data_IF_703541906427
#
_entry.id   IF_703541906427
#
_cell.length_a   1.000
_cell.length_b   1.000
_cell.length_c   1.000
_cell.angle_alpha   90.00
_cell.angle_beta   90.00
_cell.angle_gamma   90.00
#
_symmetry.space_group_name_H-M   'P 1'
#
loop_
_entity.id
_entity.type
_entity.pdbx_description
1 polymer ?
#
# COMPACT_ATOMS: atom_id res chain seq x y z
N UNK A 1 -16.85 6.93 6.74
CA UNK A 1 -16.93 5.86 6.38
C UNK A 1 -15.05 5.23 5.95
N UNK A 2 -15.04 4.23 6.01
CA UNK A 2 -12.92 3.85 5.85
C UNK A 2 -13.17 3.16 4.30
N UNK A 3 -12.26 3.71 3.60
CA UNK A 3 -11.90 2.71 1.96
C UNK A 3 -10.50 2.50 1.89
N UNK A 4 -10.34 1.41 1.79
CA UNK A 4 -8.87 1.19 1.46
C UNK A 4 -8.02 1.62 0.50
N UNK A 5 -6.95 2.01 0.46
CA UNK A 5 -6.23 2.57 -0.67
C UNK A 5 -5.98 1.68 -2.09
N UNK A 6 -6.34 0.34 -1.85
CA UNK A 6 -6.33 -0.52 -2.93
C UNK A 6 -8.07 -0.84 -3.52
N UNK A 7 -8.70 -0.46 -2.87
CA UNK A 7 -10.14 -0.79 -3.38
C UNK A 7 -10.86 0.84 -4.05
N UNK A 8 -9.55 1.59 -3.72
CA UNK A 8 -10.16 3.21 -4.41
C UNK A 8 -10.29 3.05 -6.11
N UNK A 9 -9.58 2.16 -6.53
CA UNK A 9 -9.98 2.76 -7.92
C UNK A 9 -10.57 1.60 -8.04
N UNK A 10 -11.57 0.59 -7.77
CA UNK A 10 -12.98 -0.20 -7.93
C UNK A 10 -14.06 0.78 -7.75
N UNK A 11 -13.85 1.81 -6.45
CA UNK A 11 -14.77 2.45 -6.38
C UNK A 11 -14.60 3.67 -7.52
N UNK A 12 -13.65 4.04 -7.72
CA UNK A 12 -13.84 4.96 -8.54
C UNK A 12 -14.58 4.84 -9.88
N UNK A 13 -13.92 3.57 -10.47
CA UNK A 13 -14.61 3.16 -11.76
C UNK A 13 -15.96 3.33 -11.57
N UNK A 14 -16.24 2.56 -10.42
CA UNK A 14 -17.71 2.29 -10.52
C UNK A 14 -18.51 2.12 -8.92
N UNK A 15 -18.80 3.04 -8.63
CA UNK A 15 -19.32 3.06 -6.90
C UNK A 15 -20.06 2.66 -6.44
N UNK A 16 -21.24 2.12 -7.53
CA UNK A 16 -22.52 1.32 -7.25
C UNK A 16 -22.09 -0.38 -7.43
N UNK A 17 -21.13 -0.72 -7.95
CA UNK A 17 -20.42 -1.93 -8.11
C UNK A 17 -19.85 -2.10 -6.78
N UNK A 18 -18.88 -1.33 -6.74
CA UNK A 18 -17.94 -1.47 -5.32
C UNK A 18 -18.71 -1.24 -4.02
N UNK A 19 -19.79 -0.78 -3.99
CA UNK A 19 -20.36 -0.83 -3.42
C UNK A 19 -21.34 -1.65 -2.88
N UNK A 20 -22.29 -2.26 -3.46
CA UNK A 20 -22.80 -3.55 -4.02
C UNK A 20 -22.18 -4.69 -3.54
N UNK A 21 -20.73 -5.05 -3.72
CA UNK A 21 -19.42 -5.76 -3.57
C UNK A 21 -19.37 -6.19 -2.16
N UNK A 22 -18.78 -4.67 -1.37
CA UNK A 22 -18.77 -4.32 -0.25
C UNK A 22 -19.60 -4.86 0.97
N UNK A 23 -20.90 -5.15 0.56
CA UNK A 23 -21.88 -5.43 1.35
C UNK A 23 -22.34 -7.00 1.03
N UNK A 24 -22.01 -7.25 -0.13
CA UNK A 24 -22.12 -9.07 -0.63
C UNK A 24 -20.55 -9.88 0.28
N UNK A 25 -19.75 -9.40 0.20
CA UNK A 25 -18.32 -9.94 1.30
C UNK A 25 -18.41 -9.56 2.19
N UNK A 26 -19.42 -10.34 2.63
CA UNK A 26 -18.87 -10.67 4.73
C UNK A 26 -17.85 -11.93 5.08
N UNK A 27 -17.36 -12.37 3.84
CA UNK A 27 -16.71 -13.47 3.52
C UNK A 27 -15.54 -13.32 4.06
N UNK A 28 -14.86 -13.92 4.83
CA UNK A 28 -13.88 -14.18 4.91
C UNK A 28 -12.13 -13.81 4.02
N UNK A 29 -11.80 -12.81 3.94
CA UNK A 29 -11.06 -12.48 3.48
C UNK A 29 -10.03 -13.56 3.71
N UNK A 30 -9.08 -14.36 2.76
CA UNK A 30 -8.10 -15.70 2.85
C UNK A 30 -7.16 -15.28 2.78
N UNK A 31 -6.06 -15.42 4.22
CA UNK A 31 -5.25 -15.02 4.01
C UNK A 31 -4.46 -14.95 2.89
N UNK A 32 -3.79 -14.50 2.08
CA UNK A 32 -3.10 -14.67 0.75
C UNK A 32 -1.95 -14.90 0.53
N UNK A 33 -0.92 -15.17 -0.10
CA UNK A 33 0.61 -15.29 -0.03
C UNK A 33 1.08 -14.06 -0.64
N UNK A 34 0.96 -12.87 -1.09
CA UNK A 34 1.01 -11.25 -1.25
C UNK A 34 1.14 -10.71 0.18
N UNK A 35 -0.05 -10.92 1.05
CA UNK A 35 0.31 -11.03 2.70
C UNK A 35 1.20 -11.36 3.46
N UNK A 36 1.47 -12.53 2.92
CA UNK A 36 2.71 -13.63 3.78
C UNK A 36 4.14 -13.08 3.20
N UNK A 37 4.25 -12.38 2.21
CA UNK A 37 5.44 -11.78 2.00
C UNK A 37 5.89 -10.41 2.29
N UNK A 38 4.67 -9.27 2.52
CA UNK A 38 4.72 -8.50 3.49
C UNK A 38 4.74 -8.42 4.61
N UNK A 39 4.05 -9.22 5.14
CA UNK A 39 4.41 -9.69 6.22
C UNK A 39 5.75 -10.00 7.19
N UNK A 40 6.63 -11.27 6.14
CA UNK A 40 7.91 -11.46 6.02
C UNK A 40 8.90 -10.18 5.90
N UNK A 41 8.62 -9.24 4.88
CA UNK A 41 9.63 -8.30 4.45
C UNK A 41 9.51 -7.18 5.68
N UNK A 42 8.23 -7.15 6.42
CA UNK A 42 7.60 -6.00 7.51
C UNK A 42 8.69 -6.57 8.59
N UNK A 43 8.70 -8.23 8.76
CA UNK A 43 9.42 -8.52 9.86
C UNK A 43 11.10 -8.20 9.76
N UNK A 44 11.43 -8.17 8.34
CA UNK A 44 12.76 -7.94 7.75
C UNK A 44 13.21 -6.90 8.45
N UNK A 45 12.64 -5.76 8.09
CA UNK A 45 12.74 -4.43 8.39
C UNK A 45 12.64 -4.15 9.93
N UNK A 46 11.79 -4.70 10.68
CA UNK A 46 11.67 -4.00 11.95
C UNK A 46 12.79 -4.79 12.79
N UNK A 47 13.19 -5.65 12.72
CA UNK A 47 14.43 -6.58 13.38
C UNK A 47 16.18 -6.63 12.47
N UNK A 48 15.95 -6.20 11.53
CA UNK A 48 16.82 -5.71 10.51
C UNK A 48 17.76 -7.54 10.40
N UNK A 49 16.93 -8.56 10.18
CA UNK A 49 17.21 -9.87 10.32
C UNK A 49 16.91 -10.80 9.17
N UNK A 50 17.31 -10.89 8.12
CA UNK A 50 17.00 -11.73 7.22
C UNK A 50 16.39 -13.13 7.46
N UNK A 51 17.11 -13.77 8.82
CA UNK A 51 16.94 -15.16 9.74
C UNK A 51 15.16 -15.15 10.26
N UNK A 52 15.07 -13.80 11.00
CA UNK A 52 13.65 -13.43 11.60
C UNK A 52 12.77 -13.32 10.27
N UNK A 53 12.74 -12.82 9.12
CA UNK A 53 12.16 -12.62 8.09
C UNK A 53 11.54 -14.47 7.65
N UNK A 54 12.63 -14.89 7.11
CA UNK A 54 12.92 -16.44 6.74
C UNK A 54 11.89 -17.38 7.62
N UNK A 55 12.33 -16.96 9.22
CA UNK A 55 11.54 -18.26 10.13
C UNK A 55 10.07 -17.86 10.32
N UNK A 56 9.87 -16.41 9.45
CA UNK A 56 8.30 -15.49 9.44
C UNK A 56 7.82 -16.41 8.86
N UNK A 57 8.04 -15.95 7.69
CA UNK A 57 7.49 -16.54 6.32
C UNK A 57 7.25 -18.15 6.32
N UNK A 58 7.92 -19.23 6.96
CA UNK A 58 7.96 -20.68 7.12
C UNK A 58 6.76 -20.83 7.73
N UNK A 59 6.94 -20.10 9.06
CA UNK A 59 5.60 -20.20 9.70
C UNK A 59 4.01 -19.69 9.54
N UNK A 60 4.05 -18.92 8.29
CA UNK A 60 3.14 -18.48 7.89
C UNK A 60 2.89 -19.59 6.64
N UNK A 61 3.60 -19.69 5.83
CA UNK A 61 3.59 -20.94 5.03
C UNK A 61 2.63 -22.20 4.94
N UNK A 62 3.61 -22.63 6.58
CA UNK A 62 3.63 -24.20 7.33
C UNK A 62 1.43 -24.10 7.66
N UNK A 63 1.32 -23.01 7.83
CA UNK A 63 -0.08 -23.04 8.15
C UNK A 63 -1.39 -22.41 7.28
N UNK A 64 -1.03 -21.87 6.44
CA UNK A 64 -1.90 -21.47 5.44
C UNK A 64 -1.73 -21.98 3.99
N UNK A 65 -0.47 -22.70 3.27
CA UNK A 65 -0.49 -22.49 2.26
C UNK A 65 -0.22 -24.11 1.54
N UNK A 66 -0.06 -24.85 0.87
CA UNK A 66 0.15 -26.50 0.68
C UNK A 66 0.23 -26.03 -1.20
N UNK A 67 0.33 -25.11 -2.10
CA UNK A 67 0.91 -25.48 -3.37
C UNK A 67 2.48 -24.79 -3.45
N UNK A 68 3.61 -26.03 -3.52
CA UNK A 68 4.82 -25.58 -3.60
C UNK A 68 5.17 -24.66 -4.57
N UNK A 69 4.78 -24.76 -5.51
CA UNK A 69 5.10 -24.04 -6.72
C UNK A 69 4.96 -22.80 -6.36
N UNK A 70 3.43 -21.95 -5.80
CA UNK A 70 3.78 -20.92 -5.18
C UNK A 70 4.35 -20.35 -3.77
N UNK A 71 4.61 -21.48 -2.86
CA UNK A 71 5.55 -21.49 -1.62
C UNK A 71 7.03 -21.24 -2.34
N UNK A 72 7.22 -21.99 -3.35
CA UNK A 72 9.10 -21.93 -3.76
C UNK A 72 9.37 -20.77 -4.43
N UNK A 73 7.94 -19.84 -5.04
CA UNK A 73 8.25 -18.07 -5.66
C UNK A 73 7.94 -17.41 -4.54
N UNK A 74 7.54 -17.76 -3.16
CA UNK A 74 7.21 -16.56 -2.27
C UNK A 74 8.24 -16.56 -1.87
N UNK A 75 9.24 -17.80 -1.40
CA UNK A 75 10.65 -18.44 -0.30
C UNK A 75 11.44 -16.86 -1.66
N UNK A 76 11.36 -17.62 -2.91
CA UNK A 76 12.78 -16.68 -3.70
C UNK A 76 12.10 -15.50 -3.95
N UNK A 77 10.92 -14.49 -4.12
CA UNK A 77 10.66 -13.33 -4.19
C UNK A 77 11.04 -12.62 -2.48
N UNK A 78 10.95 -13.69 -1.74
CA UNK A 78 11.51 -12.96 -0.11
C UNK A 78 13.03 -12.95 -0.24
N UNK A 79 13.86 -13.60 -1.10
CA UNK A 79 14.85 -13.60 -0.35
C UNK A 79 15.48 -12.78 -1.54
N UNK A 80 15.17 -12.25 -2.88
CA UNK A 80 15.34 -11.51 -3.72
C UNK A 80 15.24 -10.16 -3.36
N UNK A 81 13.86 -9.61 -2.53
CA UNK A 81 13.59 -8.71 -1.95
C UNK A 81 15.14 -7.79 -0.36
N UNK A 82 15.24 -9.20 0.39
CA UNK A 82 16.64 -9.01 0.93
C UNK A 82 17.87 -9.11 0.23
N UNK A 83 18.04 -9.29 -0.44
CA UNK A 83 19.73 -9.35 -1.07
C UNK A 83 19.47 -7.67 -2.00
N UNK A 84 18.13 -7.43 -2.16
CA UNK A 84 18.27 -6.36 -3.28
C UNK A 84 18.51 -4.54 -2.32
N UNK A 85 17.63 -5.25 -1.12
CA UNK A 85 17.48 -4.05 -0.37
C UNK A 85 18.41 -4.30 0.68
N UNK A 86 19.53 -5.07 0.53
CA UNK A 86 20.75 -5.29 1.45
C UNK A 86 21.95 -4.10 0.61
N UNK A 87 21.81 -4.57 -1.49
CA UNK A 87 22.53 -3.48 -2.14
C UNK A 87 22.24 -2.09 -2.52
N UNK A 88 20.89 -2.19 -1.85
CA UNK A 88 20.25 -0.78 -2.63
C UNK A 88 20.90 0.73 -1.82
N UNK A 89 21.67 0.72 -0.32
CA UNK A 89 22.00 1.47 0.62
C UNK A 89 20.57 2.50 1.29
N UNK A 90 19.24 1.73 0.74
CA UNK A 90 17.94 2.32 0.84
C UNK A 90 18.37 2.55 2.50
N UNK A 91 17.59 3.72 2.98
CA UNK A 91 17.41 3.47 4.62
C UNK A 91 16.02 3.64 4.98
N UNK A 92 15.62 2.79 5.62
CA UNK A 92 14.17 2.77 5.85
C UNK A 92 13.38 3.27 7.54
N UNK A 93 12.97 4.02 7.30
CA UNK A 93 12.88 4.88 8.44
C UNK A 93 11.11 3.84 9.36
N UNK A 94 9.93 3.58 8.01
CA UNK A 94 9.57 2.85 9.66
C UNK A 94 8.77 1.86 8.13
N UNK A 95 8.27 0.79 8.51
CA UNK A 95 6.88 -0.62 7.88
C UNK A 95 5.90 -1.06 8.38
N UNK A 96 5.21 -1.01 7.57
CA UNK A 96 3.64 -1.30 7.72
C UNK A 96 2.89 -0.41 8.20
N UNK A 97 3.58 0.84 7.27
CA UNK A 97 2.64 2.13 7.98
C UNK A 97 1.00 2.11 8.31
N UNK A 98 0.21 2.06 9.06
CA UNK A 98 -1.39 2.47 8.66
C UNK A 98 -1.66 3.76 8.69
N UNK A 99 -2.39 3.79 7.72
CA UNK A 99 -3.09 5.06 6.77
C UNK A 99 -4.37 5.58 7.92
N UNK A 100 -4.71 6.47 8.19
CA UNK A 100 -6.00 6.79 8.30
C UNK A 100 -6.06 8.22 8.47
N UNK A 101 -6.98 8.76 7.17
CA UNK A 101 -6.66 9.91 6.63
C UNK A 101 -8.03 10.42 6.27
N UNK A 102 -8.32 11.54 6.76
CA UNK A 102 -9.90 12.13 6.26
C UNK A 102 -9.37 13.43 5.83
N UNK A 103 -9.95 13.32 4.87
CA UNK A 103 -9.90 14.67 3.64
C UNK A 103 -11.41 15.40 4.05
N UNK A 104 -11.83 14.99 5.26
CA UNK A 104 -13.37 15.78 4.70
C UNK A 104 -14.53 15.01 4.03
N UNK A 105 -15.69 15.43 4.54
CA UNK A 105 -17.09 14.00 4.01
C UNK A 105 -16.95 12.68 4.82
N UNK A 106 -17.69 12.27 3.27
CA UNK A 106 -18.11 10.55 4.18
C UNK A 106 -16.88 9.05 4.13
N UNK A 107 -16.01 9.49 3.37
CA UNK A 107 -15.43 8.78 3.12
C UNK A 107 -13.55 9.01 3.69
N UNK A 108 -13.09 8.28 4.75
CA UNK A 108 -11.58 8.24 5.05
C UNK A 108 -11.06 7.40 4.34
N UNK A 109 -9.88 7.45 3.74
CA UNK A 109 -8.61 6.63 3.36
C UNK A 109 -7.86 6.05 4.57
N UNK A 110 -7.76 4.52 4.00
CA UNK A 110 -7.00 3.90 5.03
C UNK A 110 -6.26 2.77 4.15
N UNK A 111 -5.57 1.76 5.24
CA UNK A 111 -4.82 0.85 4.39
C UNK A 111 -3.13 1.02 5.00
N UNK A 112 -2.86 0.22 4.31
CA UNK A 112 -1.26 -0.16 5.10
C UNK A 112 -0.38 0.03 3.75
N UNK A 113 0.45 1.23 4.17
CA UNK A 113 2.06 1.11 3.14
C UNK A 113 3.11 0.36 3.61
N UNK A 114 3.48 -0.24 2.53
CA UNK A 114 4.65 -1.15 2.93
C UNK A 114 5.85 -1.15 3.53
N UNK A 115 6.32 -0.03 3.32
CA UNK A 115 7.95 1.06 3.70
C UNK A 115 7.59 2.16 3.65
N UNK A 116 8.54 3.61 4.55
CA UNK A 116 9.05 4.75 4.37
C UNK A 116 10.75 4.50 4.14
N UNK A 117 10.80 4.84 2.88
CA UNK A 117 12.37 5.64 2.95
C UNK A 117 13.04 6.83 3.34
N UNK A 118 13.66 6.96 3.84
CA UNK A 118 14.68 8.04 3.95
C UNK A 118 15.44 8.63 2.60
N UNK A 119 15.08 9.89 2.10
CA UNK A 119 15.81 10.29 1.00
C UNK A 119 16.49 11.53 0.97
N UNK A 120 16.78 12.06 -0.18
CA UNK A 120 17.79 13.06 0.33
C UNK A 120 16.55 14.32 0.20
N UNK A 121 15.66 14.39 -0.08
CA UNK A 121 14.12 15.46 -0.09
C UNK A 121 13.74 15.10 1.05
N UNK A 122 13.60 14.12 1.41
CA UNK A 122 12.77 14.00 3.00
C UNK A 122 12.16 12.25 2.92
N UNK A 123 11.46 11.95 2.52
CA UNK A 123 10.26 10.48 2.80
C UNK A 123 9.80 10.03 0.96
N UNK A 124 9.56 9.01 1.16
CA UNK A 124 9.44 8.35 0.04
C UNK A 124 8.54 6.95 0.66
N UNK A 125 7.39 7.13 0.27
CA UNK A 125 6.53 6.00 0.75
C UNK A 125 5.61 4.89 -0.48
N UNK A 126 6.45 3.95 -0.30
CA UNK A 126 6.49 2.42 -1.20
C UNK A 126 5.21 1.34 -0.90
N UNK A 127 4.28 1.44 -1.91
CA UNK A 127 4.16 0.24 -1.97
C UNK A 127 4.24 -0.87 -2.64
N UNK A 128 4.34 -2.38 -1.80
CA UNK A 128 4.98 -3.59 -2.48
C UNK A 128 3.74 -4.15 -3.01
N UNK A 129 3.93 -5.04 -4.51
CA UNK A 129 3.16 -5.40 -5.11
C UNK A 129 2.33 -4.83 -6.39
N UNK A 130 2.15 -5.65 -7.24
CA UNK A 130 2.07 -5.10 -8.90
C UNK A 130 1.65 -3.99 -9.11
N UNK A 131 2.72 -3.03 -9.42
CA UNK A 131 2.64 -1.69 -10.54
C UNK A 131 1.69 -1.94 -11.37
N UNK A 132 0.70 -1.51 -11.36
CA UNK A 132 -0.15 -1.04 -12.56
C UNK A 132 1.16 -0.44 -13.56
N UNK A 133 1.04 -0.54 -14.89
CA UNK A 133 2.10 0.02 -16.33
C UNK A 133 1.47 1.89 -15.89
N UNK A 134 0.28 2.44 -15.46
CA UNK A 134 -0.76 3.55 -15.12
C UNK A 134 -0.49 3.82 -13.49
N UNK A 135 -0.02 3.31 -12.63
CA UNK A 135 -0.28 3.51 -11.41
C UNK A 135 -0.06 4.97 -10.97
N UNK A 136 0.99 6.09 -11.84
CA UNK A 136 1.32 7.16 -11.75
C UNK A 136 -0.30 8.15 -12.28
N UNK A 137 -1.37 7.49 -12.60
CA UNK A 137 -2.46 8.05 -12.81
C UNK A 137 -3.63 7.78 -11.84
N UNK A 138 -3.55 6.39 -10.68
CA UNK A 138 -3.91 6.10 -9.61
C UNK A 138 -4.59 7.08 -8.88
N UNK A 139 -5.59 7.98 -8.74
CA UNK A 139 -6.19 8.53 -7.56
C UNK A 139 -5.59 8.26 -6.28
N UNK A 140 -5.32 7.31 -5.77
CA UNK A 140 -4.71 6.78 -4.31
C UNK A 140 -3.58 7.38 -4.25
N UNK A 141 -2.69 7.50 -5.27
CA UNK A 141 -1.09 7.67 -4.94
C UNK A 141 -0.78 9.79 -4.83
N UNK A 142 -1.64 10.65 -5.25
CA UNK A 142 -1.58 12.11 -4.28
C UNK A 142 -1.93 11.90 -2.83
N UNK A 143 -3.25 10.97 -2.52
CA UNK A 143 -4.15 11.32 -1.88
C UNK A 143 -2.86 10.36 -0.46
N UNK A 144 -2.39 9.49 -0.95
CA UNK A 144 -0.67 8.67 0.05
C UNK A 144 0.14 9.95 0.43
N UNK A 145 0.50 10.25 -0.70
CA UNK A 145 1.97 11.34 -0.34
C UNK A 145 0.96 12.29 0.67
N UNK A 146 -0.30 12.96 0.14
CA UNK A 146 -0.87 14.32 1.50
C UNK A 146 -0.85 13.58 2.51
N UNK A 147 -1.22 12.34 3.02
CA UNK A 147 -1.14 11.41 4.04
C UNK A 147 -0.51 11.48 4.63
N UNK A 148 0.66 10.74 3.94
CA UNK A 148 2.42 10.72 4.98
C UNK A 148 2.74 11.69 4.93
N UNK A 149 2.72 12.96 4.26
CA UNK A 149 3.22 14.28 4.35
C UNK A 149 2.37 14.83 6.01
N UNK A 150 1.29 14.65 6.05
CA UNK A 150 0.41 15.11 7.48
C UNK A 150 0.59 13.79 8.68
N UNK A 151 0.86 12.66 8.02
CA UNK A 151 1.50 11.82 9.28
C UNK A 151 2.40 12.07 10.01
N UNK A 152 4.15 12.53 9.27
CA UNK A 152 4.97 12.88 9.89
C UNK A 152 5.14 14.13 9.75
N UNK A 153 4.30 15.06 9.79
CA UNK A 153 4.33 16.85 9.51
C UNK A 153 5.29 16.90 8.66
N UNK A 154 5.55 16.53 7.55
CA UNK A 154 6.20 16.65 6.44
C UNK A 154 5.69 17.79 5.52
N UNK A 155 6.31 18.86 4.48
CA UNK A 155 5.63 19.42 3.29
C UNK A 155 5.37 18.77 2.26
N UNK A 156 4.49 18.46 1.56
CA UNK A 156 4.18 17.35 0.45
C UNK A 156 4.98 17.58 -0.22
N UNK A 157 6.02 18.40 -0.78
CA UNK A 157 6.94 18.62 -2.26
C UNK A 157 8.34 17.19 -1.13
N UNK A 158 8.19 17.23 -0.04
CA UNK A 158 9.31 16.49 0.96
C UNK A 158 8.95 15.22 0.70
N UNK A 159 7.79 14.44 0.21
CA UNK A 159 7.29 13.14 0.28
C UNK A 159 6.71 12.77 -1.01
N UNK A 160 7.70 11.48 -1.85
CA UNK A 160 7.61 10.84 -2.93
C UNK A 160 6.48 9.48 -2.74
N UNK A 161 5.94 9.14 -3.47
CA UNK A 161 4.77 7.81 -3.08
C UNK A 161 5.93 6.88 -4.42
N UNK A 162 5.78 6.05 -4.00
CA UNK A 162 6.46 4.72 -5.28
C UNK A 162 5.89 3.31 -5.22
N UNK A 163 5.98 2.59 -6.39
CA UNK A 163 5.98 1.30 -6.39
C UNK A 163 7.19 0.34 -6.61
N UNK A 164 6.79 -0.60 -6.20
CA UNK A 164 7.80 -1.46 -6.13
C UNK A 164 7.17 -3.20 -6.16
N UNK A 165 8.09 -3.79 -6.96
CA UNK A 165 7.99 -5.22 -7.09
C UNK A 165 7.98 -6.16 -5.78
N UNK A 166 7.83 -6.97 -5.09
CA UNK A 166 8.00 -7.87 -4.40
C UNK A 166 9.10 -8.50 -4.00
N UNK A 167 9.39 -8.67 -5.35
CA UNK A 167 10.72 -9.20 -5.99
C UNK A 167 12.12 -7.74 -5.49
N UNK A 168 11.55 -6.92 -5.16
CA UNK A 168 13.17 -5.40 -4.82
C UNK A 168 13.06 -5.29 -6.66
N UNK A 169 12.64 -5.65 -7.72
CA UNK A 169 13.09 -4.87 -8.55
C UNK A 169 12.05 -3.89 -9.06
N UNK A 170 12.32 -3.03 -9.68
CA UNK A 170 11.30 -1.99 -10.66
C UNK A 170 11.10 -1.25 -9.48
N UNK A 171 11.65 -0.55 -8.44
CA UNK A 171 11.69 1.14 -7.81
C UNK A 171 11.28 1.94 -8.34
N UNK A 172 9.96 2.45 -8.54
CA UNK A 172 9.69 3.60 -9.58
C UNK A 172 9.17 4.94 -8.33
N UNK A 173 9.44 6.18 -8.51
CA UNK A 173 8.59 6.83 -7.51
C UNK A 173 8.21 8.34 -8.11
N UNK A 174 7.26 9.12 -7.55
CA UNK A 174 6.85 10.40 -7.92
C UNK A 174 6.42 11.46 -7.02
N UNK A 175 6.26 12.82 -7.52
CA UNK A 175 6.29 13.80 -6.76
C UNK A 175 5.37 14.15 -7.14
N UNK A 176 3.65 14.52 -6.41
CA UNK A 176 2.63 15.16 -7.33
C UNK A 176 2.59 16.56 -6.47
N UNK A 177 2.51 17.62 -7.13
CA UNK A 177 2.03 18.66 -6.96
C UNK A 177 0.95 19.01 -6.10
N UNK A 178 1.29 20.34 -5.19
CA UNK A 178 0.31 20.35 -4.40
C UNK A 178 -1.74 20.54 -4.99
N UNK A 179 -1.38 21.08 -6.24
CA UNK A 179 -2.47 21.49 -7.38
C UNK A 179 -3.05 19.73 -7.70
N UNK A 180 -2.09 18.98 -7.99
CA UNK A 180 -3.11 17.26 -8.51
C UNK A 180 -2.92 16.63 -7.02
N UNK A 181 -2.52 17.11 -5.65
CA UNK A 181 -3.15 16.79 -4.51
C UNK A 181 -4.64 16.85 -4.53
N UNK A 182 -4.83 18.63 -4.54
CA UNK A 182 -5.79 19.08 -4.65
C UNK A 182 -7.08 18.99 -5.06
N UNK A 183 -6.61 18.82 -6.46
CA UNK A 183 -8.09 17.67 -7.46
C UNK A 183 -8.01 16.34 -6.89
N UNK A 184 -7.18 15.66 -6.63
CA UNK A 184 -6.90 14.28 -5.68
C UNK A 184 -8.10 13.91 -4.53
N UNK A 185 -7.98 15.05 -4.16
CA UNK A 185 -8.82 15.30 -2.49
C UNK A 185 -10.21 16.00 -2.86
N UNK A 186 -10.58 16.72 -3.86
CA UNK A 186 -11.64 17.09 -4.56
C UNK A 186 -12.52 15.36 -5.01
N UNK A 187 -11.61 14.77 -6.41
CA UNK A 187 -12.20 13.91 -6.46
C UNK A 187 -12.86 12.68 -5.60
N UNK A 188 -11.78 12.70 -4.57
CA UNK A 188 -12.25 11.63 -3.46
C UNK A 188 -13.42 11.97 -2.57
N UNK A 189 -13.60 13.21 -2.22
CA UNK A 189 -15.10 13.79 -1.79
C UNK A 189 -16.18 13.29 -2.54
N UNK A 190 -16.22 13.94 -4.15
CA UNK A 190 -17.24 13.15 -4.72
C UNK A 190 -17.68 12.06 -4.58
N UNK A 191 -16.62 11.26 -4.16
CA UNK A 191 -16.68 9.99 -4.63
C UNK A 191 -17.59 9.58 -3.23
N UNK A 192 -16.69 10.04 -2.06
CA UNK A 192 -17.39 9.98 -1.05
C UNK A 192 -19.19 10.47 -0.51
N UNK A 193 -19.56 11.56 -1.21
CA UNK A 193 -20.99 11.81 -1.53
C UNK A 193 -21.60 10.82 -2.76
N UNK A 194 -21.12 10.13 -3.78
CA UNK A 194 -21.31 9.15 -4.30
C UNK A 194 -22.00 7.69 -3.19
N UNK A 195 -21.10 7.76 -2.82
CA UNK A 195 -21.49 6.15 -1.50
C UNK A 195 -22.26 6.59 -0.57
N UNK A 196 -22.29 7.99 -0.33
CA UNK A 196 -23.34 8.29 0.39
C UNK A 196 -25.36 8.21 0.64
N UNK A 197 -25.25 8.30 -0.97
CA UNK A 197 -26.66 8.85 -1.78
C UNK A 197 -26.88 7.16 -1.96
N UNK A 198 -25.87 6.18 -2.19
CA UNK A 198 -26.40 4.77 -2.53
C UNK A 198 -26.49 4.14 -0.91
N UNK A 199 -25.88 4.90 0.44
CA UNK A 199 -25.97 4.44 1.92
C UNK A 199 -27.70 4.28 1.82
N UNK A 200 -28.52 3.70 2.56
CA UNK A 200 -29.60 3.72 3.32
C UNK A 200 -29.37 4.71 4.83
N UNK A 201 -30.60 5.27 4.93
CA UNK A 201 -30.45 6.28 6.49
C UNK A 201 -30.99 5.53 7.37
#
# INVERSE_FOLDING_TARGET
MKISHRELEDCRRSTRTWWQGRQASSAFRSFGYGQALLNAIHRYHRTNSARAARSHLRQMIDRNFTNEKRIDDLEADCESYIRWHRRSGIVVADSNIRLSYSIGGFLDLGGLISRLDITDIGYRAVILGAGRSNWRNELRMPLIQSAIAFKYGRPVEEVAVGVQEPNGNALEDEIYTSAQIASARQEFQRLGEGVQRLTPP
#
